data_IF_237029162765
#
_entry.id   IF_237029162765
#
_cell.length_a   1.000
_cell.length_b   1.000
_cell.length_c   1.000
_cell.angle_alpha   90.00
_cell.angle_beta   90.00
_cell.angle_gamma   90.00
#
_symmetry.space_group_name_H-M   'P 1'
#
loop_
_entity.id
_entity.type
_entity.pdbx_description
1 polymer ?
#
# COMPACT_ATOMS: atom_id res chain seq x y z
N UNK A 1 7.05 -15.85 -13.10
CA UNK A 1 7.27 -15.98 -11.73
C UNK A 1 6.02 -16.45 -11.39
N UNK A 2 6.42 -17.47 -10.19
CA UNK A 2 5.64 -17.66 -9.27
C UNK A 2 4.66 -16.93 -8.34
N UNK A 3 3.49 -17.03 -8.15
CA UNK A 3 2.81 -16.75 -7.02
C UNK A 3 3.85 -16.30 -5.65
N UNK A 4 4.56 -17.92 -5.38
CA UNK A 4 5.57 -17.55 -4.12
C UNK A 4 6.81 -17.31 -4.18
N UNK A 5 7.32 -17.14 -5.87
CA UNK A 5 8.64 -16.40 -6.27
C UNK A 5 8.23 -14.87 -5.73
N UNK A 6 6.95 -14.36 -6.63
CA UNK A 6 6.69 -13.10 -5.66
C UNK A 6 6.58 -12.08 -4.76
N UNK A 7 6.21 -13.23 -3.90
CA UNK A 7 6.40 -13.18 -2.08
C UNK A 7 7.69 -13.51 -1.73
N UNK A 8 8.33 -13.91 -2.32
CA UNK A 8 9.64 -14.07 -1.35
C UNK A 8 10.97 -13.20 -2.00
N UNK A 9 10.42 -12.66 -3.44
CA UNK A 9 11.16 -11.11 -3.90
C UNK A 9 11.11 -10.40 -3.03
N UNK A 10 10.01 -9.85 -2.03
CA UNK A 10 9.60 -8.83 -1.11
C UNK A 10 10.84 -9.24 0.19
N UNK A 11 11.46 -10.39 0.25
CA UNK A 11 12.63 -10.70 1.25
C UNK A 11 13.86 -9.15 1.06
N UNK A 12 13.61 -8.63 -0.20
CA UNK A 12 15.00 -7.20 -0.62
C UNK A 12 14.28 -6.26 -0.58
N UNK A 13 12.61 -6.41 -0.07
CA UNK A 13 11.91 -4.71 0.06
C UNK A 13 11.32 -4.46 1.93
N UNK A 14 11.96 -3.24 1.65
CA UNK A 14 11.22 -2.91 3.22
C UNK A 14 10.45 -1.50 3.19
N UNK A 15 9.07 -1.72 3.68
CA UNK A 15 8.45 -0.03 3.39
C UNK A 15 9.32 0.43 4.25
N UNK A 16 8.77 1.81 3.40
CA UNK A 16 9.37 3.28 3.54
C UNK A 16 8.31 4.29 4.70
N UNK A 17 6.75 4.18 4.08
CA UNK A 17 5.52 4.70 4.64
C UNK A 17 5.04 3.75 6.19
N UNK A 18 5.86 2.39 6.03
CA UNK A 18 5.14 1.56 7.65
C UNK A 18 5.79 2.14 8.65
N UNK A 19 5.56 2.72 9.71
CA UNK A 19 5.81 3.41 11.18
C UNK A 19 6.07 2.51 11.64
N UNK A 20 5.50 1.09 11.50
CA UNK A 20 5.66 -0.56 12.58
C UNK A 20 6.82 -1.36 12.19
N UNK A 21 6.89 -1.34 10.50
CA UNK A 21 7.86 -2.23 10.44
C UNK A 21 8.90 -1.82 9.76
N UNK A 22 10.22 -2.66 10.29
CA UNK A 22 11.68 -2.12 9.75
C UNK A 22 12.38 -3.52 9.33
N UNK A 23 11.49 -4.45 8.87
CA UNK A 23 11.94 -5.92 7.87
C UNK A 23 11.11 -5.98 6.92
N UNK A 24 12.02 -7.51 6.27
CA UNK A 24 11.47 -7.65 4.59
C UNK A 24 9.87 -7.75 4.84
N UNK A 25 9.09 -6.96 4.15
CA UNK A 25 7.54 -7.26 3.55
C UNK A 25 7.05 -8.63 3.30
N UNK A 26 8.02 -9.56 2.87
CA UNK A 26 7.47 -10.84 3.07
C UNK A 26 7.28 -11.49 4.23
N UNK A 27 7.87 -10.80 5.25
CA UNK A 27 7.41 -11.71 6.52
C UNK A 27 5.91 -10.99 7.21
N UNK A 28 5.79 -9.94 6.24
CA UNK A 28 4.53 -9.38 7.08
C UNK A 28 3.37 -10.31 5.83
N UNK A 29 3.49 -10.39 5.25
CA UNK A 29 2.63 -11.20 4.01
C UNK A 29 2.56 -12.53 4.85
N UNK A 30 3.22 -13.27 5.36
CA UNK A 30 3.15 -14.38 6.26
C UNK A 30 2.30 -14.10 7.45
N UNK A 31 2.73 -13.20 8.15
CA UNK A 31 2.37 -13.14 9.48
C UNK A 31 0.43 -12.48 9.06
N UNK A 32 0.02 -11.37 8.16
CA UNK A 32 -0.89 -11.51 7.83
C UNK A 32 -2.04 -12.81 7.70
N UNK A 33 -1.13 -13.57 6.75
CA UNK A 33 -1.88 -14.48 6.14
C UNK A 33 -2.27 -15.63 7.25
N UNK A 34 -1.12 -15.36 8.28
CA UNK A 34 -1.45 -16.91 9.83
C UNK A 34 -2.01 -16.18 11.03
N UNK A 35 -2.55 -14.67 10.85
CA UNK A 35 -3.09 -14.45 11.46
C UNK A 35 -4.60 -14.34 11.16
N UNK A 36 -4.78 -14.11 9.76
CA UNK A 36 -6.44 -14.46 9.08
C UNK A 36 -6.98 -16.08 9.85
N UNK A 37 -5.62 -16.96 9.19
CA UNK A 37 -5.81 -18.16 9.27
C UNK A 37 -6.19 -19.21 10.86
N UNK A 38 -5.60 -18.17 11.72
CA UNK A 38 -5.78 -18.33 13.05
C UNK A 38 -7.53 -17.82 13.55
N UNK A 39 -7.90 -16.78 13.08
CA UNK A 39 -9.16 -16.37 13.47
C UNK A 39 -10.32 -16.42 12.42
N UNK A 40 -10.24 -16.60 11.16
CA UNK A 40 -10.62 -17.26 10.04
C UNK A 40 -10.46 -18.52 9.17
N UNK A 41 -10.23 -19.91 10.19
CA UNK A 41 -9.64 -21.43 10.13
C UNK A 41 -10.66 -21.97 8.67
N UNK A 42 -11.49 -21.71 8.75
CA UNK A 42 -12.82 -22.25 7.70
C UNK A 42 -12.81 -21.26 5.99
N UNK A 43 -11.83 -20.13 6.34
CA UNK A 43 -11.98 -18.89 5.00
C UNK A 43 -10.72 -19.53 4.35
N UNK A 44 -10.33 -20.21 3.42
CA UNK A 44 -9.00 -20.61 3.06
C UNK A 44 -8.17 -19.82 2.20
N UNK A 45 -9.40 -19.27 1.13
CA UNK A 45 -9.12 -17.94 0.67
C UNK A 45 -8.87 -16.65 0.75
N UNK A 46 -9.54 -16.44 2.14
CA UNK A 46 -9.10 -15.35 2.95
C UNK A 46 -7.84 -15.49 3.84
N UNK A 47 -7.15 -16.42 4.21
CA UNK A 47 -5.64 -16.85 4.49
C UNK A 47 -4.59 -16.31 3.21
N UNK A 48 -5.47 -16.77 1.77
CA UNK A 48 -4.66 -16.87 0.71
C UNK A 48 -4.31 -14.96 0.31
N UNK A 49 -5.79 -14.22 0.17
CA UNK A 49 -5.53 -12.97 0.24
C UNK A 49 -4.85 -12.34 1.54
N UNK A 50 -4.75 -12.27 2.55
CA UNK A 50 -3.53 -12.29 3.33
C UNK A 50 -2.16 -12.45 2.89
N UNK A 51 -1.97 -13.39 2.16
CA UNK A 51 -0.33 -13.67 1.58
C UNK A 51 -0.82 -12.94 0.65
N UNK A 52 -1.17 -12.13 -0.18
CA UNK A 52 -0.83 -11.61 -1.35
C UNK A 52 -1.20 -10.37 -1.88
N UNK A 53 -2.00 -9.32 -0.34
CA UNK A 53 -2.50 -8.38 -0.76
C UNK A 53 -1.34 -7.43 -0.78
N UNK A 54 -0.02 -7.36 -0.95
CA UNK A 54 1.23 -6.50 -0.54
C UNK A 54 1.80 -7.32 -1.98
N UNK A 55 1.87 -7.84 -2.99
CA UNK A 55 2.66 -8.33 -4.04
C UNK A 55 2.81 -6.93 -4.99
N UNK A 56 2.29 -6.30 -5.16
CA UNK A 56 2.07 -5.39 -5.92
C UNK A 56 3.13 -4.24 -5.82
N UNK A 57 3.52 -4.48 -4.75
CA UNK A 57 5.12 -3.76 -3.87
C UNK A 57 6.02 -3.85 -4.65
N UNK A 58 6.08 -5.08 -5.45
CA UNK A 58 7.26 -5.36 -6.61
C UNK A 58 7.61 -4.62 -7.50
N UNK A 59 6.54 -3.25 -7.83
CA UNK A 59 6.97 -2.72 -8.88
C UNK A 59 8.19 -1.84 -8.35
N UNK A 60 8.51 -1.53 -6.90
CA UNK A 60 9.55 -1.04 -6.05
C UNK A 60 10.85 -1.49 -6.67
N UNK A 61 10.82 -2.73 -7.19
CA UNK A 61 12.12 -3.29 -7.64
C UNK A 61 12.13 -3.11 -9.33
N UNK A 62 11.47 -1.83 -9.67
CA UNK A 62 11.05 -1.89 -11.52
C UNK A 62 11.64 -0.46 -11.67
N UNK A 63 12.11 0.14 -10.35
CA UNK A 63 12.47 1.49 -10.79
C UNK A 63 11.56 2.48 -10.17
N UNK A 64 10.21 2.09 -9.68
CA UNK A 64 9.34 3.05 -9.51
C UNK A 64 9.90 3.38 -7.91
N UNK A 65 9.66 4.68 -7.78
CA UNK A 65 9.91 5.02 -6.15
C UNK A 65 9.35 4.94 -5.29
N UNK A 66 9.63 4.51 -4.16
CA UNK A 66 8.27 4.09 -3.21
C UNK A 66 6.83 4.79 -2.80
N UNK A 67 7.29 6.10 -3.18
CA UNK A 67 5.81 6.99 -3.19
C UNK A 67 5.09 6.62 -4.40
N UNK A 68 5.16 6.29 -5.45
CA UNK A 68 4.29 5.39 -6.23
C UNK A 68 3.88 4.26 -6.09
N UNK A 69 3.81 3.06 -4.97
CA UNK A 69 3.80 1.91 -4.93
C UNK A 69 3.22 1.48 -3.72
N UNK A 70 4.05 2.45 -2.54
CA UNK A 70 3.73 1.92 -1.01
C UNK A 70 2.58 2.97 -0.34
N UNK A 71 2.15 3.10 0.54
CA UNK A 71 1.54 3.81 1.15
C UNK A 71 -0.12 4.12 1.44
N UNK A 72 -0.85 4.79 2.23
CA UNK A 72 -2.08 5.30 2.59
C UNK A 72 -2.10 5.79 0.69
N UNK A 73 -3.64 5.34 0.69
CA UNK A 73 -4.19 5.93 -1.06
C UNK A 73 -5.35 6.91 -0.61
N UNK A 74 -5.35 7.71 -1.47
CA UNK A 74 -6.52 8.72 -1.73
C UNK A 74 -6.84 9.21 -3.26
N UNK A 75 -7.86 9.61 -3.13
CA UNK A 75 -8.51 9.97 -4.13
C UNK A 75 -7.73 11.13 -5.20
N UNK A 76 -7.47 10.82 -6.50
CA UNK A 76 -6.86 11.82 -7.31
C UNK A 76 -7.89 12.74 -8.40
N UNK A 77 -8.01 13.56 -8.72
CA UNK A 77 -9.08 14.51 -9.66
C UNK A 77 -10.18 15.19 -8.78
N UNK A 78 -10.11 15.18 -7.36
CA UNK A 78 -10.92 15.52 -6.50
C UNK A 78 -10.29 16.57 -5.31
N UNK A 79 -11.33 17.06 -4.72
CA UNK A 79 -10.58 17.67 -3.55
C UNK A 79 -10.06 16.68 -2.34
N UNK A 80 -9.15 17.24 -1.65
CA UNK A 80 -8.25 16.05 -1.13
C UNK A 80 -9.27 16.68 0.41
N UNK A 81 -9.70 15.11 1.22
CA UNK A 81 -10.09 15.39 2.53
C UNK A 81 -9.07 15.05 3.84
N UNK A 82 -9.61 16.09 4.84
CA UNK A 82 -8.39 16.09 5.95
C UNK A 82 -8.09 15.13 6.61
N UNK A 83 -8.53 13.75 6.41
CA UNK A 83 -8.09 12.63 7.19
C UNK A 83 -6.76 12.20 6.81
N UNK A 84 -6.51 12.49 5.34
CA UNK A 84 -5.44 12.27 4.30
C UNK A 84 -4.15 12.02 5.91
N UNK A 85 -3.36 11.80 5.69
CA UNK A 85 -1.93 11.51 6.76
C UNK A 85 -1.35 12.80 6.09
N UNK A 86 -1.05 13.80 6.81
CA UNK A 86 -0.12 14.73 6.53
C UNK A 86 -0.56 15.63 6.02
N UNK A 87 -1.93 15.80 5.63
CA UNK A 87 -2.91 16.79 4.33
C UNK A 87 -2.53 18.23 4.55
N UNK A 88 -2.14 18.69 5.85
CA UNK A 88 -2.23 19.92 5.95
C UNK A 88 -0.62 20.37 5.48
N UNK A 89 0.35 19.82 5.06
CA UNK A 89 1.75 20.29 5.10
C UNK A 89 2.12 19.35 4.00
N UNK A 90 1.90 18.52 3.07
CA UNK A 90 2.12 17.50 2.04
C UNK A 90 1.98 17.78 0.89
N UNK A 91 0.55 18.76 0.13
CA UNK A 91 -0.27 18.97 -0.54
C UNK A 91 -0.33 20.10 -0.92
N UNK A 92 0.75 21.52 -0.34
CA UNK A 92 1.17 22.40 -1.24
C UNK A 92 1.45 22.73 -2.14
N UNK A 93 2.49 21.54 -2.97
CA UNK A 93 3.24 21.93 -3.74
C UNK A 93 2.18 20.85 -4.97
N UNK A 94 1.21 19.74 -4.87
CA UNK A 94 0.61 19.18 -5.62
C UNK A 94 0.32 20.21 -6.42
N UNK A 95 0.23 20.15 -8.18
CA UNK A 95 -0.44 21.15 -8.92
C UNK A 95 -1.73 21.10 -9.05
N UNK A 96 -2.76 19.51 -8.50
CA UNK A 96 -3.99 19.36 -8.56
C UNK A 96 -4.82 20.15 -7.58
N UNK A 97 -4.44 20.64 -6.24
CA UNK A 97 -4.57 21.53 -5.28
C UNK A 97 -4.53 22.88 -5.99
N UNK A 98 -3.99 23.57 -6.91
CA UNK A 98 -4.85 24.68 -7.62
C UNK A 98 -5.50 24.80 -8.40
N UNK A 99 -5.44 23.27 -9.13
CA UNK A 99 -6.60 23.36 -10.58
C UNK A 99 -8.34 23.28 -10.26
N UNK A 100 -8.68 24.06 -10.95
CA UNK A 100 -10.35 24.63 -10.33
C UNK A 100 -10.90 23.14 -10.70
N UNK A 101 -10.63 22.23 -11.87
CA UNK A 101 -11.14 21.36 -12.61
C UNK A 101 -11.78 20.17 -11.46
N UNK A 102 -10.31 19.83 -10.29
CA UNK A 102 -10.89 19.24 -9.28
C UNK A 102 -11.16 19.50 -7.55
N UNK A 103 -11.57 20.45 -7.53
CA UNK A 103 -11.93 21.49 -6.45
C UNK A 103 -13.50 21.27 -6.36
N UNK A 104 -14.17 20.90 -7.09
CA UNK A 104 -15.94 20.76 -6.81
C UNK A 104 -16.02 18.99 -7.10
N UNK A 105 -15.04 18.74 -7.32
CA UNK A 105 -15.61 16.89 -7.76
C UNK A 105 -15.90 16.85 -6.20
N UNK A 106 -17.23 15.95 -6.00
CA UNK A 106 -17.42 15.33 -4.68
C UNK A 106 -17.64 13.90 -5.36
N UNK A 107 -17.08 12.71 -4.73
CA UNK A 107 -17.44 11.22 -4.70
C UNK A 107 -18.22 11.52 -3.63
#
# INVERSE_FOLDING_TARGET
>A
MSMMDTVMSLDELVDESDPDVDFPNSFHAFQTAEGIRREHPDNDWFQLVGLIHDVGKTMAFWGEPQWAVVGDTFPVGCKFQNSIVFRGNTFLDNPDEANPKYKYVRL
#
